data_IF_113721977698
#
_entry.id   IF_113721977698
#
_cell.length_a   1.000
_cell.length_b   1.000
_cell.length_c   1.000
_cell.angle_alpha   90.00
_cell.angle_beta   90.00
_cell.angle_gamma   90.00
#
_symmetry.space_group_name_H-M   'P 1'
#
loop_
_entity.id
_entity.type
_entity.pdbx_description
1 polymer ?
#
# COMPACT_ATOMS: atom_id res chain seq x y z
N UNK A 1 10.33 12.42 -15.81
CA UNK A 1 9.48 12.29 -14.66
C UNK A 1 8.99 14.08 -13.96
N UNK A 2 9.14 14.97 -15.03
CA UNK A 2 9.23 16.68 -14.40
C UNK A 2 7.53 16.66 -14.20
N UNK A 3 6.49 15.61 -14.43
CA UNK A 3 5.57 16.00 -14.56
C UNK A 3 4.20 15.87 -13.75
N UNK A 4 4.57 15.27 -12.81
CA UNK A 4 3.38 14.50 -11.56
C UNK A 4 3.70 15.46 -10.29
N UNK A 5 2.04 16.08 -10.27
CA UNK A 5 2.11 16.85 -8.70
C UNK A 5 1.08 16.35 -8.85
N UNK A 6 0.77 17.34 -7.44
CA UNK A 6 -0.92 16.88 -6.57
C UNK A 6 -2.23 16.85 -7.18
N UNK A 7 -2.41 17.33 -8.61
CA UNK A 7 -3.44 16.91 -9.74
C UNK A 7 -3.01 15.59 -9.97
N UNK A 8 -2.25 14.79 -10.16
CA UNK A 8 -1.91 13.46 -10.62
C UNK A 8 -2.39 12.16 -9.40
N UNK A 9 -2.87 11.12 -10.06
CA UNK A 9 -2.92 9.79 -9.39
C UNK A 9 -1.98 8.79 -10.12
N UNK A 10 -1.41 8.39 -9.31
CA UNK A 10 -0.64 7.10 -9.68
C UNK A 10 -1.29 5.88 -8.85
N UNK A 11 -1.72 4.98 -10.17
CA UNK A 11 -2.14 3.76 -10.11
C UNK A 11 -0.83 2.71 -10.17
N UNK A 12 -0.73 2.08 -9.01
CA UNK A 12 -0.08 0.93 -9.20
C UNK A 12 -0.63 -0.54 -9.06
N UNK A 13 -0.56 -0.95 -10.10
CA UNK A 13 -1.28 -2.71 -10.45
C UNK A 13 0.04 -3.74 -9.47
N UNK A 14 -0.62 -4.65 -9.33
CA UNK A 14 0.34 -5.27 -8.64
C UNK A 14 1.31 -4.91 -7.72
N UNK A 15 0.96 -4.40 -6.89
CA UNK A 15 2.08 -3.89 -5.92
C UNK A 15 3.05 -4.62 -5.07
N UNK A 16 3.00 -5.91 -5.10
CA UNK A 16 3.58 -6.58 -4.81
C UNK A 16 4.75 -6.76 -5.36
N UNK A 17 5.29 -6.34 -6.49
CA UNK A 17 6.43 -6.32 -7.38
C UNK A 17 7.31 -5.19 -6.66
N UNK A 18 6.58 -4.22 -5.43
CA UNK A 18 7.72 -3.34 -5.13
C UNK A 18 7.90 -4.20 -3.82
N UNK A 19 7.53 -4.86 -2.84
CA UNK A 19 8.04 -5.65 -1.94
C UNK A 19 9.86 -5.54 -1.31
N UNK A 20 10.05 -5.40 -2.45
CA UNK A 20 11.92 -5.27 -2.28
C UNK A 20 12.39 -3.83 -2.64
N UNK A 21 12.92 -2.54 -1.82
CA UNK A 21 13.90 -1.57 -2.07
C UNK A 21 14.89 -1.34 -2.97
N UNK A 22 15.58 -2.64 -2.25
CA UNK A 22 16.85 -2.91 -2.95
C UNK A 22 16.78 -4.29 -4.35
N UNK A 23 18.01 -3.85 -5.05
CA UNK A 23 18.61 -4.84 -5.85
C UNK A 23 18.62 -6.26 -5.03
N UNK A 24 18.39 -7.15 -5.33
CA UNK A 24 19.51 -8.66 -5.27
C UNK A 24 21.17 -8.63 -5.23
N UNK A 25 21.42 -7.95 -6.90
CA UNK A 25 22.66 -8.30 -7.07
C UNK A 25 23.38 -7.22 -6.16
N UNK A 26 22.87 -5.87 -6.32
CA UNK A 26 23.99 -4.83 -5.57
C UNK A 26 23.76 -3.91 -4.20
N UNK A 27 22.46 -4.70 -3.89
CA UNK A 27 21.99 -3.76 -2.64
C UNK A 27 20.85 -2.20 -3.30
N UNK A 28 21.25 -1.99 -4.51
CA UNK A 28 20.97 -0.50 -4.88
C UNK A 28 19.29 -0.27 -4.60
N UNK A 29 18.97 0.53 -3.90
CA UNK A 29 17.58 1.03 -4.33
C UNK A 29 16.99 0.94 -5.76
N UNK A 30 15.71 0.14 -6.08
CA UNK A 30 15.55 0.51 -7.40
C UNK A 30 14.63 1.47 -7.77
N UNK A 31 15.71 1.74 -9.28
CA UNK A 31 15.17 3.14 -9.92
C UNK A 31 13.93 3.41 -9.65
N UNK A 32 13.07 2.66 -10.11
CA UNK A 32 11.27 2.09 -9.83
C UNK A 32 11.07 3.17 -8.37
N UNK A 33 11.31 3.08 -7.37
CA UNK A 33 11.66 2.81 -6.00
C UNK A 33 11.45 4.62 -6.05
N UNK A 34 13.41 4.95 -6.44
CA UNK A 34 13.43 6.13 -6.11
C UNK A 34 12.26 6.97 -6.84
N UNK A 35 11.97 6.75 -8.38
CA UNK A 35 11.25 7.91 -9.11
C UNK A 35 9.90 7.85 -8.19
N UNK A 36 9.35 6.85 -7.78
CA UNK A 36 8.18 6.83 -6.93
C UNK A 36 8.52 8.01 -5.71
N UNK A 37 9.22 7.64 -4.58
CA UNK A 37 9.62 8.51 -3.98
C UNK A 37 9.87 9.59 -4.10
N UNK A 38 10.73 9.87 -4.84
CA UNK A 38 10.63 11.66 -5.32
C UNK A 38 9.25 12.31 -5.77
N UNK A 39 8.41 11.45 -6.61
CA UNK A 39 6.97 11.90 -6.72
C UNK A 39 6.24 12.14 -5.95
N UNK A 40 6.14 11.37 -4.71
CA UNK A 40 5.45 11.10 -3.47
C UNK A 40 5.71 12.54 -2.62
N UNK A 41 6.89 12.27 -2.14
CA UNK A 41 7.40 13.26 -1.07
C UNK A 41 7.89 14.55 -1.68
N UNK A 42 7.96 14.98 -2.77
CA UNK A 42 8.55 16.33 -3.21
C UNK A 42 7.19 16.85 -4.64
N UNK A 43 6.61 16.10 -4.72
CA UNK A 43 5.86 16.42 -5.94
C UNK A 43 4.08 16.11 -5.17
N UNK A 44 3.92 15.31 -4.47
CA UNK A 44 2.80 15.33 -3.49
C UNK A 44 2.01 14.57 -4.43
N UNK A 45 2.15 13.63 -4.96
CA UNK A 45 1.09 12.82 -6.09
C UNK A 45 0.69 11.99 -5.80
N UNK A 46 -0.90 11.92 -5.76
CA UNK A 46 -1.71 10.83 -5.28
C UNK A 46 -1.44 9.75 -5.91
N UNK A 47 -1.35 8.40 -4.78
CA UNK A 47 -0.91 7.07 -5.10
C UNK A 47 -2.11 6.05 -4.46
N UNK A 48 -2.39 4.97 -5.58
CA UNK A 48 -2.97 4.19 -5.29
C UNK A 48 -2.32 2.84 -5.67
N UNK A 49 -2.35 1.88 -4.46
CA UNK A 49 -1.59 0.59 -4.63
C UNK A 49 -2.57 -0.39 -4.68
N UNK A 50 -2.76 -1.48 -5.39
CA UNK A 50 -3.72 -2.44 -5.80
C UNK A 50 -2.99 -3.64 -5.83
N UNK A 51 -3.28 -4.52 -5.14
CA UNK A 51 -2.78 -6.00 -4.78
C UNK A 51 -3.60 -7.06 -4.15
N UNK A 52 -3.73 -8.17 -5.05
CA UNK A 52 -4.31 -9.40 -4.37
C UNK A 52 -3.64 -10.25 -3.68
N UNK A 53 -1.92 -9.63 -3.26
CA UNK A 53 -1.11 -10.26 -1.92
C UNK A 53 -0.59 -9.20 -1.70
N UNK A 54 -0.77 -8.44 -0.60
CA UNK A 54 -0.12 -7.31 0.26
C UNK A 54 0.45 -8.06 0.92
N UNK A 55 0.18 -9.11 0.94
CA UNK A 55 1.17 -9.66 2.35
C UNK A 55 2.47 -10.55 1.51
N UNK A 56 3.46 -10.36 1.98
CA UNK A 56 4.78 -11.44 2.32
C UNK A 56 5.38 -11.64 3.48
N UNK A 57 6.11 -12.61 3.57
CA UNK A 57 6.75 -13.37 5.35
C UNK A 57 6.69 -12.74 6.30
N UNK A 58 7.35 -10.99 6.22
CA UNK A 58 7.65 -10.12 7.00
C UNK A 58 6.80 -8.86 6.69
N UNK A 59 6.91 -8.49 7.58
CA UNK A 59 6.73 -6.49 8.19
C UNK A 59 7.03 -5.65 7.25
N UNK A 60 8.66 -5.74 7.33
CA UNK A 60 9.76 -4.83 5.88
C UNK A 60 9.12 -4.95 4.68
N UNK A 61 8.53 -6.24 4.30
CA UNK A 61 7.70 -5.93 2.92
C UNK A 61 6.65 -5.36 2.75
N UNK A 62 5.72 -5.05 3.81
CA UNK A 62 4.78 -4.58 3.53
C UNK A 62 4.95 -2.84 4.21
N UNK A 63 5.57 -2.61 5.19
CA UNK A 63 6.40 -1.47 4.97
C UNK A 63 6.81 -0.62 3.91
N UNK A 64 7.44 -1.59 2.80
CA UNK A 64 8.21 -1.11 1.58
C UNK A 64 7.24 -0.63 0.51
N UNK A 65 6.11 -1.09 0.45
CA UNK A 65 4.84 -1.08 0.44
C UNK A 65 4.46 0.29 0.51
N UNK A 66 3.90 0.60 1.88
CA UNK A 66 3.46 1.55 2.80
C UNK A 66 4.02 2.84 2.33
N UNK A 67 5.30 2.53 2.34
CA UNK A 67 6.51 3.78 2.42
C UNK A 67 5.68 4.42 0.77
N UNK A 68 5.33 4.08 -0.43
CA UNK A 68 5.06 4.09 -1.41
C UNK A 68 3.39 5.01 -1.48
N UNK A 69 3.24 5.41 -0.27
CA UNK A 69 1.97 5.82 -0.13
C UNK A 69 2.28 7.68 -0.03
N UNK A 70 1.40 8.43 -0.22
CA UNK A 70 1.57 9.86 0.66
C UNK A 70 2.08 10.03 1.78
N UNK A 71 3.21 10.13 2.24
CA UNK A 71 3.77 10.49 3.80
C UNK A 71 2.65 11.70 4.45
N UNK A 72 1.29 11.12 4.46
CA UNK A 72 0.58 11.48 5.58
C UNK A 72 0.12 10.76 6.86
N UNK A 73 0.49 10.12 7.44
CA UNK A 73 0.77 9.89 8.62
C UNK A 73 1.06 10.40 10.14
N UNK A 74 0.62 10.25 10.97
CA UNK A 74 1.20 10.88 12.22
C UNK A 74 2.27 10.85 12.32
N UNK A 75 3.01 12.05 12.66
CA UNK A 75 4.65 11.83 12.78
C UNK A 75 5.10 11.38 14.50
N UNK A 76 6.05 9.90 13.69
CA UNK A 76 6.53 9.16 14.49
C UNK A 76 7.89 8.78 14.34
N UNK A 77 8.61 9.40 15.16
CA UNK A 77 9.83 8.96 15.26
C UNK A 77 10.50 7.62 15.81
N UNK A 78 9.79 6.47 15.44
CA UNK A 78 9.89 5.53 15.26
C UNK A 78 10.19 3.86 14.51
N UNK A 79 11.21 3.45 14.96
CA UNK A 79 11.75 2.57 14.38
C UNK A 79 10.65 0.96 13.67
N UNK A 80 10.71 0.41 12.86
CA UNK A 80 9.56 -0.83 12.88
C UNK A 80 10.02 -1.60 14.00
N UNK A 81 11.01 -2.12 14.89
CA UNK A 81 11.72 -2.45 15.53
C UNK A 81 11.03 -2.21 17.17
N UNK A 82 10.19 -0.75 17.22
CA UNK A 82 9.54 0.01 18.20
C UNK A 82 11.02 0.60 18.75
N UNK A 83 12.35 0.82 18.20
CA UNK A 83 12.92 2.02 18.52
C UNK A 83 12.82 3.17 18.58
N UNK A 84 12.82 4.30 19.58
CA UNK A 84 12.66 5.50 19.48
C UNK A 84 13.37 6.36 18.62
N UNK A 85 13.75 6.88 18.03
CA UNK A 85 14.70 8.03 17.16
C UNK A 85 14.63 8.91 17.34
N UNK A 86 15.72 10.26 17.53
CA UNK A 86 15.54 11.72 17.98
C UNK A 86 15.26 12.52 16.71
N UNK A 87 14.60 13.15 16.76
CA UNK A 87 14.44 14.20 16.03
C UNK A 87 16.05 14.59 15.18
N UNK A 88 16.22 14.39 13.84
CA UNK A 88 17.70 14.99 13.21
C UNK A 88 18.67 14.19 13.67
N UNK A 89 18.60 12.59 14.25
CA UNK A 89 19.99 11.68 14.68
C UNK A 89 19.33 10.76 13.61
N UNK A 90 19.03 10.28 12.27
CA UNK A 90 18.90 9.50 11.22
C UNK A 90 17.98 10.32 10.11
N UNK A 91 18.70 10.57 9.24
CA UNK A 91 18.45 10.33 7.54
C UNK A 91 17.04 10.34 7.40
N UNK A 92 17.35 10.05 5.76
CA UNK A 92 16.00 9.74 5.21
C UNK A 92 15.05 8.12 5.47
N UNK A 93 15.57 7.81 5.87
CA UNK A 93 15.15 6.13 6.58
C UNK A 93 14.13 6.37 7.13
N UNK A 94 13.82 7.46 8.25
CA UNK A 94 12.54 6.56 9.26
C UNK A 94 11.48 7.23 8.65
N UNK A 95 11.14 8.26 7.85
CA UNK A 95 10.36 8.85 6.86
C UNK A 95 9.22 9.53 7.92
N UNK A 96 9.34 9.99 9.04
CA UNK A 96 8.41 9.98 10.12
C UNK A 96 6.84 9.99 9.42
N UNK A 97 6.63 10.88 8.49
CA UNK A 97 5.09 10.62 8.55
C UNK A 97 4.53 9.40 7.24
N UNK A 98 5.66 8.44 6.94
CA UNK A 98 5.26 7.21 6.06
C UNK A 98 4.37 6.06 6.92
N UNK A 99 3.56 5.77 6.07
CA UNK A 99 2.66 4.58 6.94
C UNK A 99 4.18 3.81 7.48
N UNK A 100 3.58 2.87 8.16
CA UNK A 100 3.81 1.73 8.82
C UNK A 100 3.43 1.31 10.31
N UNK A 101 3.60 -0.60 9.71
CA UNK A 101 3.19 -1.05 10.81
C UNK A 101 4.35 -1.81 11.51
N UNK A 102 4.17 -2.16 13.08
CA UNK A 102 4.98 -2.54 14.03
C UNK A 102 5.46 -3.83 13.83
N UNK A 103 6.41 -3.92 13.89
CA UNK A 103 6.96 -5.87 13.98
C UNK A 103 6.11 -5.85 15.12
N UNK A 104 4.72 -6.98 15.39
CA UNK A 104 4.25 -7.73 15.81
C UNK A 104 3.44 -8.70 15.72
N UNK A 105 2.71 -9.64 16.51
CA UNK A 105 2.07 -10.76 15.94
C UNK A 105 0.35 -10.03 15.45
N UNK A 106 0.26 -9.40 15.70
CA UNK A 106 -0.72 -8.46 15.23
C UNK A 106 -0.82 -7.69 13.83
N UNK A 107 0.24 -7.42 13.27
CA UNK A 107 0.52 -6.40 12.48
C UNK A 107 -0.43 -6.45 11.49
N UNK A 108 -0.77 -7.74 10.77
CA UNK A 108 -1.82 -7.72 9.40
C UNK A 108 -3.16 -6.91 10.51
N UNK A 109 -3.48 -7.05 11.48
CA UNK A 109 -4.56 -6.37 12.09
C UNK A 109 -4.54 -5.22 12.00
N UNK A 110 -3.03 -5.05 12.47
CA UNK A 110 -2.84 -3.38 12.62
C UNK A 110 -2.57 -2.73 10.85
N UNK A 111 -2.25 -3.35 9.71
CA UNK A 111 -2.53 -2.72 9.02
C UNK A 111 -3.85 -2.60 8.42
N UNK A 112 -4.74 -3.95 8.50
CA UNK A 112 -5.61 -3.60 7.98
C UNK A 112 -6.91 -2.69 8.33
N UNK A 113 -6.30 -2.25 9.81
CA UNK A 113 -7.32 -0.85 10.57
C UNK A 113 -6.43 0.59 9.52
N UNK A 114 -5.38 0.77 9.29
CA UNK A 114 -4.70 1.52 8.69
C UNK A 114 -6.05 2.61 7.97
N UNK A 115 -6.02 3.73 7.92
CA UNK A 115 -6.88 4.49 7.03
C UNK A 115 -6.72 4.32 5.67
N UNK A 116 -5.06 3.79 5.61
CA UNK A 116 -4.75 4.25 3.82
C UNK A 116 -5.43 2.28 3.58
N UNK A 117 -5.34 1.89 4.09
CA UNK A 117 -5.83 0.24 3.49
C UNK A 117 -6.77 -0.13 3.22
N UNK A 118 -7.79 -0.91 2.61
CA UNK A 118 -8.94 -1.32 1.90
C UNK A 118 -9.36 -2.51 1.82
N UNK A 119 -9.41 -3.42 2.12
CA UNK A 119 -9.84 -4.59 1.29
C UNK A 119 -11.34 -4.81 0.99
N UNK A 120 -11.21 -5.12 -0.27
CA UNK A 120 -12.22 -5.66 -1.13
C UNK A 120 -12.24 -7.11 -1.51
N UNK A 121 -13.04 -6.80 -0.75
CA UNK A 121 -13.75 -8.88 -0.19
C UNK A 121 -14.48 -9.50 -1.44
N UNK A 122 -14.75 -10.20 -2.12
CA UNK A 122 -15.88 -10.86 -2.94
C UNK A 122 -16.99 -10.70 -2.36
N UNK A 123 -17.57 -10.48 -1.06
CA UNK A 123 -18.49 -10.49 -0.46
C UNK A 123 -19.25 -9.25 -0.71
N UNK A 124 -18.13 -8.32 -0.16
CA UNK A 124 -18.37 -6.81 -0.40
C UNK A 124 -18.09 -6.23 -1.53
N UNK A 125 -18.31 -6.78 -2.68
CA UNK A 125 -18.44 -6.55 -4.09
C UNK A 125 -19.48 -7.04 -4.64
N UNK A 126 -19.99 -7.99 -4.04
CA UNK A 126 -21.36 -8.63 -4.38
C UNK A 126 -22.77 -8.03 -3.42
N UNK A 127 -22.51 -7.70 -2.05
CA UNK A 127 -23.42 -6.66 -1.64
C UNK A 127 -23.62 -5.46 -1.81
N UNK A 128 -22.61 -5.06 -2.98
CA UNK A 128 -22.44 -3.51 -2.71
C UNK A 128 -22.81 -3.20 -4.50
N UNK A 129 -22.23 -4.11 -5.35
CA UNK A 129 -22.43 -4.14 -7.09
C UNK A 129 -22.99 -5.12 -7.53
N UNK A 130 -23.31 -6.34 -6.77
CA UNK A 130 -24.67 -6.82 -7.34
C UNK A 130 -25.57 -6.57 -7.68
N UNK A 131 -26.17 -6.81 -9.03
CA UNK A 131 -27.41 -6.69 -9.16
C UNK A 131 -28.29 -7.87 -8.60
N UNK A 132 -29.44 -7.49 -8.06
CA UNK A 132 -29.66 -8.57 -7.55
C UNK A 132 -30.94 -8.75 -8.71
N UNK A 133 -31.12 -10.44 -9.08
CA UNK A 133 -32.09 -10.88 -10.34
C UNK A 133 -33.05 -11.80 -9.77
N UNK A 134 -33.86 -12.39 -10.24
CA UNK A 134 -34.64 -13.74 -9.55
C UNK A 134 -34.30 -14.59 -9.57
N UNK A 135 -33.02 -14.94 -10.81
CA UNK A 135 -32.25 -15.99 -10.39
C UNK A 135 -31.06 -16.21 -10.02
N UNK A 136 -30.78 -14.77 -9.47
CA UNK A 136 -29.69 -14.75 -8.25
C UNK A 136 -29.40 -13.46 -8.37
N UNK A 137 -27.69 -13.45 -7.27
CA UNK A 137 -27.04 -12.36 -7.79
C UNK A 137 -26.16 -12.07 -8.89
N UNK A 138 -25.35 -10.81 -9.45
CA UNK A 138 -24.63 -11.26 -10.51
C UNK A 138 -23.88 -9.81 -10.66
N UNK A 139 -22.85 -10.14 -10.61
CA UNK A 139 -21.53 -8.68 -10.53
C UNK A 139 -21.17 -8.26 -12.14
N UNK A 140 -21.44 -7.43 -12.71
CA UNK A 140 -21.53 -7.13 -14.02
C UNK A 140 -19.66 -6.49 -14.21
N UNK A 141 -19.00 -7.41 -14.20
CA UNK A 141 -17.30 -7.04 -14.89
C UNK A 141 -17.64 -7.28 -16.75
N UNK A 142 -18.10 -6.49 -17.27
CA UNK A 142 -18.24 -6.23 -19.10
C UNK A 142 -19.54 -7.59 -19.17
N UNK A 143 -18.83 -8.89 -18.80
CA UNK A 143 -19.64 -9.80 -18.60
C UNK A 143 -20.15 -10.30 -17.21
N UNK A 144 -21.59 -10.79 -17.27
CA UNK A 144 -22.27 -11.68 -15.73
C UNK A 144 -21.26 -12.56 -15.88
N UNK A 145 -20.59 -12.54 -14.11
CA UNK A 145 -20.65 -14.14 -13.57
C UNK A 145 -21.21 -14.10 -12.59
N UNK A 146 -21.62 -15.78 -12.85
CA UNK A 146 -22.26 -15.99 -11.28
C UNK A 146 -21.18 -15.67 -9.74
N UNK A 147 -21.95 -15.87 -9.19
CA UNK A 147 -21.44 -15.91 -7.54
C UNK A 147 -22.22 -16.88 -6.98
N UNK A 148 -21.53 -18.08 -6.54
CA UNK A 148 -21.86 -19.52 -5.43
C UNK A 148 -22.60 -18.82 -4.39
N UNK A 149 -23.71 -19.21 -3.76
CA UNK A 149 -24.40 -19.39 -2.40
C UNK A 149 -23.53 -20.25 -1.57
N UNK A 150 -22.89 -19.72 -0.81
CA UNK A 150 -22.21 -20.02 0.94
C UNK A 150 -23.52 -20.75 1.58
#
# INVERSE_FOLDING_TARGET
ISQFDEKHLIIIDESQYFRNKVRARDGKKRHAFQRLNSAIGEKKAHVLLLTATPYSKEVGDLNNQLHLLPHTAEKKYIKQDGQIVMPGMIDDQISPQAWKVMDSPEFFEDFMSLPVATVISTSQVAKDFAEKTKEGDYILFGTKKWIPKG
#
